data_IF_364432716940
#
_entry.id   IF_364432716940
#
_cell.length_a   1.000
_cell.length_b   1.000
_cell.length_c   1.000
_cell.angle_alpha   90.00
_cell.angle_beta   90.00
_cell.angle_gamma   90.00
#
_symmetry.space_group_name_H-M   'P 1'
#
loop_
_entity.id
_entity.type
_entity.pdbx_description
1 polymer ?
#
# COMPACT_ATOMS: atom_id res chain seq x y z
N UNK A 1 -20.23 -6.90 -1.00
CA UNK A 1 -20.05 -5.52 -0.06
C UNK A 1 -21.48 -5.14 -0.22
N UNK A 2 -21.62 -4.54 1.07
CA UNK A 2 -23.04 -4.00 1.36
C UNK A 2 -23.61 -2.90 0.74
N UNK A 3 -24.40 -1.83 0.05
CA UNK A 3 -24.55 -0.52 -0.70
C UNK A 3 -24.50 0.37 0.73
N UNK A 4 -24.75 -0.06 1.59
CA UNK A 4 -24.33 1.12 2.46
C UNK A 4 -22.74 1.83 2.62
N UNK A 5 -22.05 0.17 2.79
CA UNK A 5 -20.68 0.46 3.27
C UNK A 5 -19.90 0.77 1.95
N UNK A 6 -20.62 0.33 0.66
CA UNK A 6 -20.00 0.95 -0.57
C UNK A 6 -20.27 2.60 -0.61
N UNK A 7 -21.12 2.80 -0.22
CA UNK A 7 -21.56 4.10 0.15
C UNK A 7 -20.60 5.08 1.04
N UNK A 8 -20.09 4.74 1.84
CA UNK A 8 -19.23 5.28 3.16
C UNK A 8 -18.31 5.07 2.40
N UNK A 9 -17.47 4.43 2.12
CA UNK A 9 -15.93 3.75 1.45
C UNK A 9 -15.86 4.81 0.46
N UNK A 10 -17.32 4.96 -0.50
CA UNK A 10 -16.89 5.74 -1.98
C UNK A 10 -17.02 7.52 -1.42
N UNK A 11 -17.77 7.82 -0.44
CA UNK A 11 -17.64 9.12 0.66
C UNK A 11 -16.12 9.51 0.50
N UNK A 12 -15.22 8.83 1.19
CA UNK A 12 -13.87 8.94 2.16
C UNK A 12 -12.42 9.03 1.25
N UNK A 13 -12.91 7.78 0.05
CA UNK A 13 -12.08 7.26 -1.32
C UNK A 13 -11.28 8.62 -2.01
N UNK A 14 -11.77 9.91 -2.14
CA UNK A 14 -10.91 10.60 -2.96
C UNK A 14 -9.74 11.31 -2.11
N UNK A 15 -10.12 11.45 -0.54
CA UNK A 15 -9.30 11.85 0.53
C UNK A 15 -8.13 11.11 0.74
N UNK A 16 -8.84 9.59 0.85
CA UNK A 16 -7.50 8.64 1.23
C UNK A 16 -6.64 8.29 0.09
N UNK A 17 -7.31 8.76 -0.71
CA UNK A 17 -6.27 8.15 -2.59
C UNK A 17 -5.45 9.47 -2.07
N UNK A 18 -5.36 10.06 -1.82
CA UNK A 18 -4.43 12.02 -1.75
C UNK A 18 -3.94 11.19 -0.52
N UNK A 19 -3.95 11.00 0.78
CA UNK A 19 -2.97 10.50 2.02
C UNK A 19 -1.91 8.98 1.30
N UNK A 20 -2.93 8.22 0.76
CA UNK A 20 -2.34 6.74 -0.23
C UNK A 20 -1.17 7.80 -1.27
N UNK A 21 -1.27 8.58 -1.89
CA UNK A 21 -0.01 9.73 -2.76
C UNK A 21 0.88 10.23 -2.24
N UNK A 22 0.68 10.80 -1.54
CA UNK A 22 1.80 11.54 -0.18
C UNK A 22 2.73 10.72 0.44
N UNK A 23 1.62 9.58 1.02
CA UNK A 23 2.73 8.32 1.58
C UNK A 23 3.98 7.76 0.69
N UNK A 24 3.38 7.29 -0.78
CA UNK A 24 4.23 6.97 -1.91
C UNK A 24 5.23 7.80 -2.44
N UNK A 25 4.87 8.94 -1.95
CA UNK A 25 5.67 10.49 -1.83
C UNK A 25 7.09 10.29 -1.21
N UNK A 26 6.54 10.12 -0.14
CA UNK A 26 7.95 10.34 1.16
C UNK A 26 8.55 8.78 0.90
N UNK A 27 8.21 7.90 0.78
CA UNK A 27 8.56 6.24 0.93
C UNK A 27 9.40 5.68 -0.20
N UNK A 28 8.82 6.18 -1.77
CA UNK A 28 9.21 5.58 -2.54
C UNK A 28 10.53 6.63 -3.00
N UNK A 29 12.03 5.79 -2.93
CA UNK A 29 13.15 6.04 -2.85
C UNK A 29 14.21 6.52 -1.64
N UNK A 30 13.03 6.20 -0.36
CA UNK A 30 13.09 6.91 1.23
C UNK A 30 14.41 5.87 1.58
N UNK A 31 15.62 6.30 2.08
CA UNK A 31 17.22 5.65 2.47
C UNK A 31 16.69 6.25 3.97
N UNK A 32 17.55 5.12 4.77
CA UNK A 32 17.57 3.84 4.29
C UNK A 32 16.18 3.24 4.62
N UNK A 33 16.10 2.16 3.79
CA UNK A 33 14.40 1.63 3.38
C UNK A 33 13.76 1.20 5.19
N UNK A 34 14.63 0.82 5.92
CA UNK A 34 14.16 0.10 7.04
C UNK A 34 13.27 1.44 7.68
N UNK A 35 13.17 2.88 7.49
CA UNK A 35 12.30 3.83 7.47
C UNK A 35 10.45 3.75 6.85
N UNK A 36 10.82 3.18 5.45
CA UNK A 36 9.12 2.67 4.98
C UNK A 36 8.14 2.28 6.06
N UNK A 37 8.36 1.38 6.52
CA UNK A 37 7.48 1.02 7.91
C UNK A 37 6.92 2.19 8.96
N UNK A 38 8.34 2.95 9.06
CA UNK A 38 7.77 4.14 10.35
C UNK A 38 6.86 5.34 9.53
N UNK A 39 7.08 5.38 8.65
CA UNK A 39 6.05 6.71 7.84
C UNK A 39 5.02 6.23 7.27
N UNK A 40 4.52 4.17 7.15
CA UNK A 40 3.97 4.19 6.80
C UNK A 40 2.85 3.58 8.14
N UNK A 41 3.24 3.78 9.08
CA UNK A 41 2.32 3.36 10.26
C UNK A 41 2.04 4.72 10.49
N UNK A 42 2.80 6.21 10.60
CA UNK A 42 2.05 7.61 11.28
C UNK A 42 1.09 8.02 9.74
N UNK A 43 1.09 7.07 8.52
CA UNK A 43 0.00 7.62 7.62
C UNK A 43 -1.38 6.77 8.06
N UNK A 44 -1.30 5.08 8.74
CA UNK A 44 -2.27 4.11 9.11
C UNK A 44 -2.60 4.77 10.18
N UNK A 45 -1.47 5.91 11.11
CA UNK A 45 -2.76 6.17 12.30
C UNK A 45 -3.43 7.45 12.19
N UNK A 46 -2.81 8.26 11.37
CA UNK A 46 -3.47 9.67 11.23
C UNK A 46 -4.64 9.21 10.23
N UNK A 47 -4.39 8.29 9.32
CA UNK A 47 -6.13 7.96 8.80
C UNK A 47 -7.34 7.40 9.61
N UNK A 48 -6.65 6.24 10.41
CA UNK A 48 -7.83 5.55 11.54
C UNK A 48 -7.90 6.53 12.73
N UNK A 49 -7.31 7.56 13.04
CA UNK A 49 -7.41 8.80 14.16
C UNK A 49 -8.87 9.91 13.25
N UNK A 50 -8.50 9.75 12.25
CA UNK A 50 -9.80 10.77 11.15
C UNK A 50 -10.55 10.15 10.28
N UNK A 51 -10.82 8.99 9.89
CA UNK A 51 -11.51 8.21 9.41
C UNK A 51 -11.84 6.92 9.74
N UNK A 52 -11.49 6.48 10.95
CA UNK A 52 -11.33 5.02 11.48
C UNK A 52 -11.31 3.84 10.58
N UNK A 53 -11.97 2.78 10.99
CA UNK A 53 -11.65 1.53 10.32
C UNK A 53 -11.68 1.59 9.00
N UNK A 54 -13.31 2.48 8.60
CA UNK A 54 -13.68 2.59 6.93
C UNK A 54 -12.47 2.93 6.22
N UNK A 55 -11.21 4.18 6.84
CA UNK A 55 -10.21 4.92 6.32
C UNK A 55 -9.50 3.87 6.08
N UNK A 56 -9.14 2.68 6.63
CA UNK A 56 -8.05 2.16 6.62
C UNK A 56 -8.48 1.38 5.69
N UNK A 57 -9.47 0.69 5.92
CA UNK A 57 -10.23 -0.23 4.77
C UNK A 57 -9.49 0.32 2.97
N UNK A 58 -9.99 1.39 2.87
CA UNK A 58 -10.32 2.18 1.78
C UNK A 58 -8.24 2.44 1.44
N UNK A 59 -7.65 2.86 2.41
CA UNK A 59 -6.06 2.66 2.24
C UNK A 59 -5.51 1.44 1.66
N UNK A 60 -6.10 0.31 2.25
CA UNK A 60 -5.32 -0.90 2.09
C UNK A 60 -6.10 -1.30 0.64
N UNK A 61 -6.94 -0.79 0.34
CA UNK A 61 -7.73 -1.04 -1.09
C UNK A 61 -6.51 -0.43 -2.24
N UNK A 62 -6.45 0.67 -1.67
CA UNK A 62 -5.94 1.88 -2.72
C UNK A 62 -4.56 1.07 -2.66
N UNK A 63 -3.91 1.19 -1.77
CA UNK A 63 -2.57 0.22 -2.11
C UNK A 63 -2.62 -0.84 -2.56
N UNK A 64 -3.51 -2.04 -1.89
CA UNK A 64 -3.11 -3.25 -3.21
C UNK A 64 -3.25 -2.72 -4.67
N UNK A 65 -4.30 -2.32 -5.22
CA UNK A 65 -4.94 -1.99 -6.48
C UNK A 65 -3.36 -1.44 -7.12
N UNK A 66 -2.71 -0.21 -6.60
CA UNK A 66 -1.81 0.01 -6.76
C UNK A 66 -0.55 -0.26 -7.18
N UNK A 67 -0.45 -1.57 -6.21
CA UNK A 67 0.66 -2.58 -6.34
C UNK A 67 0.33 -3.49 -7.50
N UNK A 68 -0.85 -3.85 -7.22
CA UNK A 68 -0.94 -5.07 -8.34
C UNK A 68 -0.68 -4.35 -9.67
N UNK A 69 -1.24 -3.42 -10.07
CA UNK A 69 -1.08 -2.31 -11.77
C UNK A 69 0.65 -2.70 -11.67
N UNK A 70 1.28 -1.81 -10.46
CA UNK A 70 2.94 -1.94 -10.63
C UNK A 70 3.54 -2.95 -11.12
N UNK A 71 3.27 -4.27 -10.39
CA UNK A 71 3.45 -5.54 -10.59
C UNK A 71 3.10 -6.08 -12.04
N UNK A 72 1.73 -5.94 -12.54
CA UNK A 72 1.65 -6.32 -14.35
C UNK A 72 2.56 -5.57 -15.08
N UNK A 73 2.50 -4.11 -14.73
CA UNK A 73 3.03 -3.45 -15.61
C UNK A 73 4.84 -3.65 -15.53
N UNK A 74 5.46 -4.15 -14.62
CA UNK A 74 6.79 -4.53 -14.64
C UNK A 74 7.01 -5.70 -15.17
N UNK A 75 5.76 -6.64 -15.06
CA UNK A 75 6.03 -8.10 -15.61
C UNK A 75 5.75 -8.00 -17.02
N UNK A 76 4.33 -7.09 -17.73
CA UNK A 76 4.73 -6.73 -18.82
C UNK A 76 6.53 -6.10 -19.36
N UNK A 77 6.96 -5.31 -19.12
CA UNK A 77 7.64 -4.59 -19.51
C UNK A 77 9.19 -5.60 -19.38
N UNK A 78 9.45 -6.57 -18.27
CA UNK A 78 10.41 -7.69 -18.14
C UNK A 78 10.42 -9.10 -19.04
N UNK A 79 9.04 -8.67 -19.34
CA UNK A 79 9.13 -10.36 -19.13
C UNK A 79 8.99 -11.42 -18.20
N UNK A 80 9.21 -10.80 -16.96
CA UNK A 80 8.81 -11.48 -15.89
C UNK A 80 7.45 -12.68 -15.53
N UNK A 81 7.49 -13.38 -15.18
CA UNK A 81 5.55 -13.42 -14.33
C UNK A 81 5.61 -12.69 -13.23
N UNK A 82 3.92 -12.15 -12.67
CA UNK A 82 3.92 -12.15 -11.61
C UNK A 82 4.28 -12.43 -10.32
N UNK A 83 4.21 -14.05 -10.48
CA UNK A 83 4.91 -14.78 -9.43
C UNK A 83 6.59 -14.80 -8.70
N UNK A 84 7.07 -14.49 -9.69
CA UNK A 84 8.41 -14.35 -10.04
C UNK A 84 8.62 -12.85 -8.88
N UNK A 85 7.65 -11.89 -9.07
CA UNK A 85 7.64 -10.77 -8.52
C UNK A 85 7.41 -10.89 -6.89
N UNK A 86 6.46 -11.97 -6.80
CA UNK A 86 6.23 -11.97 -5.25
C UNK A 86 6.62 -12.62 -4.30
N UNK A 87 7.29 -13.35 -5.29
CA UNK A 87 8.85 -14.30 -4.76
C UNK A 87 9.68 -13.53 -4.33
N UNK A 88 9.99 -12.12 -4.97
CA UNK A 88 10.94 -11.29 -4.90
C UNK A 88 11.17 -10.71 -4.11
N UNK A 89 9.65 -9.77 -3.47
CA UNK A 89 9.31 -9.15 -2.24
C UNK A 89 9.51 -10.59 -1.12
N UNK A 90 8.46 -11.55 -1.24
CA UNK A 90 9.12 -12.20 0.02
C UNK A 90 10.01 -12.61 0.31
N UNK A 91 11.47 -12.70 -0.61
CA UNK A 91 12.75 -13.01 -0.31
C UNK A 91 13.14 -11.55 0.13
N UNK A 92 12.73 -10.27 -0.08
CA UNK A 92 13.36 -9.14 0.31
C UNK A 92 13.10 -8.58 1.99
N UNK A 93 11.62 -9.16 2.19
CA UNK A 93 10.64 -9.35 3.82
C UNK A 93 11.66 -10.29 4.41
N UNK A 94 12.28 -11.75 4.07
CA UNK A 94 12.76 -12.45 4.71
C UNK A 94 14.42 -11.96 5.13
N UNK A 95 15.00 -10.95 4.11
CA UNK A 95 16.04 -10.74 4.08
C UNK A 95 16.02 -8.88 4.97
N UNK A 96 15.21 -8.65 5.21
CA UNK A 96 14.90 -7.62 6.05
C UNK A 96 14.53 -7.82 7.68
N UNK A 97 13.96 -8.88 7.55
CA UNK A 97 13.73 -9.63 8.84
C UNK A 97 14.61 -11.11 9.11
N UNK A 98 15.61 -11.30 9.37
CA UNK A 98 16.16 -12.33 8.91
C UNK A 98 16.15 -13.93 10.52
N UNK A 99 15.74 -12.98 11.65
CA UNK A 99 14.99 -13.58 12.93
C UNK A 99 13.76 -14.15 12.60
N UNK A 100 12.76 -13.73 12.05
CA UNK A 100 11.34 -14.05 12.00
C UNK A 100 10.42 -13.20 13.12
#
# INVERSE_FOLDING_TARGET
>A
MDKDEERRLRAIAPDITRVTIDLLRTVVGLEPAERVPEEALRAADAVLAKYGSDGLRVLIMSMAGWTAVGIESNAHLTGKTHEAYLDEMELTCWEANPDG
#
